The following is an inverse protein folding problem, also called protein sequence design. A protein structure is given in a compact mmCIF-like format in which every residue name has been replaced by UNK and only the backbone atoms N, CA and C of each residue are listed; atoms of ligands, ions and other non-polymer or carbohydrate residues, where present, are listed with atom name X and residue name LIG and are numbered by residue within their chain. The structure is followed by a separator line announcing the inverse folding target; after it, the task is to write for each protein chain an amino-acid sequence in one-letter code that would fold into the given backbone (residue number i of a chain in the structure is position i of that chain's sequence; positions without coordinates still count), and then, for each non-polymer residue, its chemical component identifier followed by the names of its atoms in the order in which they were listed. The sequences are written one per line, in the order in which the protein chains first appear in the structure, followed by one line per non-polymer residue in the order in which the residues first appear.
data_IF_122874906346
#
_entry.id   IF_122874906346
#
_cell.length_a   1.000
_cell.length_b   1.000
_cell.length_c   1.000
_cell.angle_alpha   90.00
_cell.angle_beta   90.00
_cell.angle_gamma   90.00
#
_symmetry.space_group_name_H-M   'P 1'
#
loop_
_entity.id
_entity.type
_entity.pdbx_description
1 polymer ?
#
# COMPACT_ATOMS: atom_id res chain seq x y z
N UNK A 1 3.26 -27.85 55.37
CA UNK A 1 1.64 -27.13 54.28
C UNK A 1 1.88 -26.10 53.16
N UNK A 2 2.71 -24.87 53.93
CA UNK A 2 2.31 -24.04 53.04
C UNK A 2 3.39 -24.01 51.78
N UNK A 3 4.38 -24.67 51.24
CA UNK A 3 5.41 -24.84 50.39
C UNK A 3 4.95 -25.45 48.78
N UNK A 4 3.75 -26.57 49.52
CA UNK A 4 2.89 -27.51 48.59
C UNK A 4 1.80 -26.79 47.76
N UNK A 5 0.96 -25.76 48.54
CA UNK A 5 0.33 -24.34 48.05
C UNK A 5 0.99 -23.44 46.71
N UNK A 6 1.87 -22.80 47.67
CA UNK A 6 2.48 -21.80 46.52
C UNK A 6 3.01 -22.79 45.34
N UNK A 7 3.85 -23.51 45.17
CA UNK A 7 3.88 -24.58 44.39
C UNK A 7 3.00 -24.97 43.17
N UNK A 8 1.93 -25.45 43.88
CA UNK A 8 0.49 -25.48 42.90
C UNK A 8 0.27 -24.12 42.07
N UNK A 9 0.05 -23.03 42.41
CA UNK A 9 -0.36 -21.73 42.35
C UNK A 9 0.74 -21.09 41.57
N UNK A 10 1.47 -21.70 41.76
CA UNK A 10 3.20 -21.18 40.56
C UNK A 10 3.08 -22.13 38.95
N UNK A 11 2.60 -23.39 39.28
CA UNK A 11 2.77 -24.21 38.05
C UNK A 11 1.44 -23.56 37.40
N UNK A 12 -0.11 -23.56 38.20
CA UNK A 12 -1.14 -22.81 37.55
C UNK A 12 -0.84 -21.95 36.51
N UNK A 13 -0.19 -20.97 37.33
CA UNK A 13 0.55 -19.59 36.57
C UNK A 13 1.16 -19.56 35.54
N UNK A 14 2.31 -21.25 35.57
CA UNK A 14 2.63 -21.29 35.05
C UNK A 14 2.22 -21.57 33.20
N UNK A 15 1.16 -22.58 33.28
CA UNK A 15 0.44 -22.83 32.40
C UNK A 15 -0.43 -21.88 31.78
N UNK A 16 -1.26 -20.82 32.77
CA UNK A 16 -2.11 -20.03 32.01
C UNK A 16 -1.01 -18.96 31.44
N UNK A 17 0.09 -18.62 31.76
CA UNK A 17 0.77 -17.81 30.49
C UNK A 17 1.37 -18.39 29.70
N UNK A 18 1.35 -19.77 29.67
CA UNK A 18 1.63 -20.22 28.65
C UNK A 18 0.45 -19.70 27.10
N UNK A 19 -0.80 -20.49 27.60
CA UNK A 19 -2.13 -20.05 27.14
C UNK A 19 -2.05 -18.64 26.64
N UNK A 20 -1.69 -17.81 27.62
CA UNK A 20 -1.74 -16.03 27.15
C UNK A 20 -0.60 -16.06 25.93
N UNK A 21 0.68 -16.65 26.08
CA UNK A 21 1.65 -16.19 25.11
C UNK A 21 1.04 -16.64 23.51
N UNK A 22 0.31 -18.09 23.33
CA UNK A 22 -0.15 -18.98 22.38
C UNK A 22 -0.95 -17.81 21.50
N UNK A 23 -2.32 -17.22 22.61
CA UNK A 23 -3.29 -16.76 22.01
C UNK A 23 -2.84 -15.61 21.78
N UNK A 24 -2.05 -14.69 22.56
CA UNK A 24 -1.44 -13.05 22.31
C UNK A 24 -0.96 -13.29 20.85
N UNK A 25 0.13 -14.66 20.53
CA UNK A 25 0.54 -14.67 19.07
C UNK A 25 0.20 -15.00 18.44
N UNK A 26 -1.00 -15.93 18.63
CA UNK A 26 -2.57 -15.92 17.56
C UNK A 26 -2.75 -14.47 16.56
N UNK A 27 -3.46 -13.66 18.43
CA UNK A 27 -4.14 -12.73 17.97
C UNK A 27 -3.18 -11.51 16.63
N UNK A 28 -1.83 -11.55 17.69
CA UNK A 28 -1.10 -10.42 16.82
C UNK A 28 -0.67 -10.88 15.14
N UNK A 29 -0.46 -12.26 14.68
CA UNK A 29 -0.59 -13.58 13.31
C UNK A 29 -1.36 -12.43 12.67
N UNK A 30 -2.99 -12.85 13.32
CA UNK A 30 -4.35 -12.40 12.83
C UNK A 30 -4.07 -10.93 11.85
N UNK A 31 -3.56 -9.86 13.28
CA UNK A 31 -3.89 -8.75 13.06
C UNK A 31 -2.77 -8.28 12.10
N UNK A 32 -1.60 -8.56 12.16
CA UNK A 32 -0.57 -8.33 10.83
C UNK A 32 -1.22 -8.99 9.82
N UNK A 33 -1.66 -10.41 9.24
CA UNK A 33 -2.56 -10.82 7.99
C UNK A 33 -3.46 -9.88 7.74
N UNK A 34 -4.61 -9.26 8.77
CA UNK A 34 -5.78 -8.46 8.71
C UNK A 34 -5.28 -7.29 7.53
N UNK A 35 -3.97 -6.07 8.56
CA UNK A 35 -3.56 -5.09 7.89
C UNK A 35 -2.77 -5.26 6.27
N UNK A 36 -2.13 -6.36 6.42
CA UNK A 36 -1.59 -7.16 4.99
C UNK A 36 -2.39 -6.55 3.74
N UNK A 37 -4.05 -7.41 4.23
CA UNK A 37 -4.52 -7.02 3.10
C UNK A 37 -5.11 -6.33 3.05
N UNK A 38 -5.33 -5.04 4.01
CA UNK A 38 -6.17 -4.64 3.68
C UNK A 38 -4.96 -3.28 2.99
N UNK A 39 -3.14 -3.54 3.30
CA UNK A 39 -2.29 -2.92 2.54
C UNK A 39 -3.22 -2.92 1.03
N UNK A 40 -3.08 -4.40 0.70
CA UNK A 40 -3.74 -4.78 -0.37
C UNK A 40 -4.80 -4.21 -1.21
N UNK A 41 -5.68 -3.88 -0.76
CA UNK A 41 -7.02 -3.34 -0.93
C UNK A 41 -6.72 -1.91 -1.05
N UNK A 42 -5.73 -1.43 -0.19
CA UNK A 42 -5.17 -0.29 -0.47
C UNK A 42 -4.52 0.04 -1.96
N UNK A 43 -3.46 -0.94 -2.48
CA UNK A 43 -2.67 -1.13 -3.64
C UNK A 43 -3.68 -1.17 -4.58
N UNK A 44 -4.49 -1.95 -4.83
CA UNK A 44 -5.67 -2.01 -5.82
C UNK A 44 -6.87 -1.10 -6.08
N UNK A 45 -6.42 0.26 -4.70
CA UNK A 45 -7.54 1.01 -5.05
C UNK A 45 -6.37 2.73 -5.69
N UNK A 46 -5.61 2.18 -5.13
CA UNK A 46 -4.03 3.09 -6.15
C UNK A 46 -3.99 3.01 -7.34
N UNK A 47 -4.11 1.52 -7.88
CA UNK A 47 -3.95 0.87 -9.11
C UNK A 47 -5.48 1.58 -9.98
N UNK A 48 -6.36 1.05 -9.11
CA UNK A 48 -7.76 2.25 -10.22
C UNK A 48 -7.77 3.71 -10.55
N UNK A 49 -6.98 4.03 -8.96
CA UNK A 49 -6.77 5.27 -9.26
C UNK A 49 -5.53 5.94 -10.85
N UNK A 50 -4.58 5.18 -10.73
CA UNK A 50 -3.47 5.10 -12.27
C UNK A 50 -4.36 5.18 -13.29
N UNK A 51 -5.48 3.96 -13.42
CA UNK A 51 -5.76 3.55 -14.99
C UNK A 51 -6.60 5.11 -15.17
N UNK A 52 -7.66 5.94 -13.78
CA UNK A 52 -8.60 6.44 -13.64
C UNK A 52 -7.79 7.80 -14.36
N UNK A 53 -6.79 8.07 -14.02
CA UNK A 53 -5.90 8.81 -14.33
C UNK A 53 -5.37 9.20 -15.97
N UNK A 54 -4.89 8.14 -16.18
CA UNK A 54 -4.40 7.40 -17.69
C UNK A 54 -5.91 8.26 -18.41
N UNK A 55 -7.07 7.23 -18.58
CA UNK A 55 -8.19 7.41 -19.22
C UNK A 55 -8.71 8.87 -19.08
N UNK A 56 -8.41 9.63 -18.09
CA UNK A 56 -8.61 11.21 -17.93
C UNK A 56 -8.08 11.48 -19.09
N UNK A 57 -6.64 11.25 -18.51
CA UNK A 57 -5.67 12.41 -19.96
C UNK A 57 -6.06 12.15 -21.62
N UNK A 58 -6.31 10.36 -21.65
CA UNK A 58 -6.86 9.94 -22.80
C UNK A 58 -8.17 11.02 -23.48
N UNK A 59 -8.78 10.94 -23.02
CA UNK A 59 -10.29 12.03 -23.12
C UNK A 59 -10.19 13.53 -22.98
N UNK A 60 -8.81 13.68 -22.41
CA UNK A 60 -8.93 15.18 -22.77
C UNK A 60 -8.08 15.76 -23.76
N UNK A 61 -6.68 14.76 -23.92
CA UNK A 61 -6.17 14.67 -25.77
C UNK A 61 -7.03 14.49 -26.25
N UNK A 62 -8.14 13.61 -26.83
CA UNK A 62 -9.42 13.34 -27.30
C UNK A 62 -10.26 14.75 -27.52
N UNK A 63 -10.52 15.21 -26.80
CA UNK A 63 -11.09 16.23 -26.53
C UNK A 63 -10.21 17.47 -27.77
N UNK A 64 -9.28 17.74 -27.20
CA UNK A 64 -8.37 18.71 -27.36
C UNK A 64 -8.22 18.54 -29.26
N UNK A 65 -8.00 17.13 -29.67
CA UNK A 65 -7.60 17.24 -30.79
C UNK A 65 -9.08 17.04 -31.72
N UNK A 66 -10.05 16.87 -31.02
CA UNK A 66 -11.36 17.21 -32.08
C UNK A 66 -12.06 18.54 -31.85
N UNK A 67 -11.12 19.48 -31.08
CA UNK A 67 -11.38 21.00 -30.98
C UNK A 67 -10.30 21.65 -32.04
N UNK A 68 -8.86 21.16 -31.99
CA UNK A 68 -8.41 21.53 -32.88
C UNK A 68 -8.81 21.43 -34.56
N UNK A 69 -9.18 20.00 -34.60
CA UNK A 69 -9.55 19.90 -36.02
C UNK A 69 -10.90 21.05 -36.77
N UNK A 70 -11.93 20.78 -35.20
CA UNK A 70 -12.73 22.12 -36.06
C UNK A 70 -12.45 23.42 -35.87
N UNK A 71 -11.52 23.59 -35.35
CA UNK A 71 -10.84 24.70 -35.73
C UNK A 71 -10.24 25.00 -36.75
N UNK A 72 -9.09 24.00 -37.84
CA UNK A 72 -8.64 23.63 -38.86
C UNK A 72 -9.87 23.71 -40.04
N UNK A 73 -10.86 23.35 -39.67
CA UNK A 73 -11.89 23.00 -40.83
C UNK A 73 -12.47 24.65 -40.61
N UNK A 74 -12.86 25.15 -39.43
CA UNK A 74 -13.00 26.39 -39.83
C UNK A 74 -12.61 27.87 -40.34
N UNK A 75 -10.68 27.21 -40.29
CA UNK A 75 -9.61 27.93 -40.89
C UNK A 75 -9.98 28.21 -41.95
N UNK A 76 -9.90 26.74 -43.20
CA UNK A 76 -10.32 25.86 -44.37
C UNK A 76 -11.23 26.90 -44.88
N UNK A 77 -12.44 26.31 -44.51
CA UNK A 77 -14.28 26.96 -44.85
C UNK A 77 -14.06 29.10 -44.77
N UNK A 78 -13.49 29.75 -43.84
CA UNK A 78 -13.08 31.22 -43.80
C UNK A 78 -12.00 31.49 -45.17
N UNK A 79 -10.85 30.58 -44.92
CA UNK A 79 -9.99 30.97 -46.15
C UNK A 79 -10.93 31.11 -47.93
N UNK A 80 -11.39 29.89 -48.30
CA UNK A 80 -11.86 29.22 -48.83
C UNK A 80 -12.68 30.67 -49.82
N UNK A 81 -13.66 30.80 -48.64
CA UNK A 81 -14.83 31.74 -48.42
C UNK A 81 -14.40 33.16 -49.16
N UNK A 82 -13.07 33.05 -48.81
CA UNK A 82 -12.48 34.65 -48.87
C UNK A 82 -11.27 34.66 -50.35
N UNK A 83 -11.34 33.63 -51.02
CA UNK A 83 -10.72 33.50 -51.95
C UNK A 83 -9.02 33.04 -51.86
N UNK A 84 -8.81 32.91 -50.58
CA UNK A 84 -7.23 32.88 -50.06
C UNK A 84 -6.63 31.27 -50.84
N UNK A 85 -5.59 31.60 -51.39
CA UNK A 85 -4.87 30.15 -51.92
C UNK A 85 -4.44 29.20 -50.00
N UNK A 86 -4.97 27.99 -50.14
CA UNK A 86 -5.12 27.24 -49.08
C UNK A 86 -3.37 26.61 -48.62
N UNK A 87 -2.22 27.01 -50.16
CA UNK A 87 -1.63 25.99 -50.26
C UNK A 87 -0.06 27.36 -50.22
N UNK A 88 -0.54 28.70 -50.15
CA UNK A 88 0.92 29.51 -50.23
C UNK A 88 1.01 30.79 -48.94
N UNK A 89 2.16 30.91 -48.50
CA UNK A 89 2.04 31.74 -47.22
C UNK A 89 1.34 31.93 -45.93
N UNK A 90 0.97 32.86 -45.33
CA UNK A 90 -0.23 33.36 -44.44
C UNK A 90 -0.55 31.78 -43.70
N UNK A 91 -1.77 31.43 -45.23
CA UNK A 91 -2.40 30.29 -44.54
C UNK A 91 -2.14 29.08 -44.03
N UNK A 92 -0.66 28.62 -44.51
CA UNK A 92 -0.20 27.67 -44.21
C UNK A 92 0.53 27.67 -42.75
N UNK A 93 1.26 28.86 -42.45
CA UNK A 93 1.65 29.48 -41.85
C UNK A 93 0.34 29.14 -40.29
N UNK A 94 -0.70 29.95 -40.20
CA UNK A 94 -1.48 29.73 -39.18
C UNK A 94 -1.98 28.35 -39.23
N UNK A 95 -2.27 27.39 -39.68
CA UNK A 95 -2.59 25.66 -40.07
C UNK A 95 -1.51 25.05 -38.96
N UNK A 96 0.30 25.50 -39.48
CA UNK A 96 1.37 25.34 -38.50
C UNK A 96 1.13 25.67 -36.90
N UNK A 97 1.15 27.02 -36.96
CA UNK A 97 0.63 27.83 -35.64
C UNK A 97 -0.40 26.85 -34.80
N UNK A 98 -1.47 26.30 -35.45
CA UNK A 98 -2.59 25.76 -34.81
C UNK A 98 -1.95 24.30 -34.55
N UNK A 99 -1.31 23.53 -35.14
CA UNK A 99 -1.50 22.80 -34.66
C UNK A 99 0.35 22.29 -33.89
N UNK A 100 1.03 23.11 -33.95
CA UNK A 100 2.30 23.22 -32.97
C UNK A 100 1.56 23.80 -31.03
N UNK A 101 0.42 24.73 -31.28
CA UNK A 101 -0.46 24.86 -30.27
C UNK A 101 -1.04 23.56 -29.86
N UNK A 102 -2.10 22.53 -30.44
CA UNK A 102 -2.13 21.79 -30.45
C UNK A 102 -0.88 20.59 -29.80
N UNK A 103 -0.36 20.40 -29.99
CA UNK A 103 1.19 19.59 -29.91
C UNK A 103 1.71 19.92 -28.27
N UNK A 104 1.48 21.30 -28.12
CA UNK A 104 1.93 21.38 -26.93
C UNK A 104 1.05 21.42 -25.97
N UNK A 105 -0.45 21.33 -25.99
CA UNK A 105 -1.12 21.55 -24.91
C UNK A 105 -1.37 19.95 -24.94
N UNK A 106 -1.20 19.01 -26.10
CA UNK A 106 -1.51 17.66 -25.79
C UNK A 106 -0.24 17.24 -24.91
N UNK A 107 0.62 17.62 -25.38
CA UNK A 107 2.10 17.10 -24.13
C UNK A 107 2.20 17.64 -22.67
N UNK A 108 1.41 18.56 -22.76
CA UNK A 108 0.69 19.41 -21.20
C UNK A 108 0.21 18.44 -20.45
N UNK A 109 -0.98 18.35 -21.52
CA UNK A 109 -2.40 17.23 -20.67
C UNK A 109 -1.27 15.71 -19.99
N UNK A 110 -0.68 14.97 -21.20
CA UNK A 110 -0.26 13.66 -21.47
C UNK A 110 1.15 13.28 -20.33
N UNK A 111 1.88 14.99 -19.90
CA UNK A 111 2.02 15.27 -18.35
C UNK A 111 1.56 15.09 -17.22
N UNK A 112 0.84 15.98 -17.36
CA UNK A 112 -0.22 16.04 -16.18
C UNK A 112 -0.77 14.45 -15.60
N UNK A 113 -1.45 13.35 -17.08
CA UNK A 113 -1.75 12.52 -16.96
C UNK A 113 -0.72 11.40 -16.00
N UNK A 114 0.46 11.58 -16.61
CA UNK A 114 1.66 10.74 -16.05
C UNK A 114 1.32 10.90 -14.61
N UNK A 115 2.25 12.31 -14.59
CA UNK A 115 2.58 12.69 -13.11
C UNK A 115 1.15 12.54 -12.14
N UNK A 116 -0.41 12.75 -12.43
CA UNK A 116 -1.07 11.88 -11.28
C UNK A 116 -0.70 10.17 -11.36
N UNK A 117 -0.93 9.94 -12.50
CA UNK A 117 -0.74 8.45 -12.93
C UNK A 117 0.51 7.98 -11.72
N UNK A 118 1.58 8.68 -11.81
CA UNK A 118 2.91 7.85 -11.61
C UNK A 118 2.78 8.43 -9.75
N UNK A 119 2.12 9.26 -9.20
CA UNK A 119 2.03 9.36 -7.76
C UNK A 119 0.85 8.40 -7.46
N UNK A 120 -0.30 7.75 -7.97
CA UNK A 120 -1.20 6.76 -7.78
C UNK A 120 0.36 5.76 -7.78
N UNK A 121 0.68 4.75 -8.73
CA UNK A 121 1.19 3.82 -8.83
C UNK A 121 2.44 3.98 -7.88
N UNK A 122 2.58 4.89 -7.42
CA UNK A 122 4.18 5.06 -6.17
C UNK A 122 3.43 4.66 -4.91
N UNK A 123 2.22 5.25 -4.66
CA UNK A 123 1.36 4.80 -3.66
C UNK A 123 1.03 3.43 -3.58
N UNK A 124 0.41 2.83 -4.58
CA UNK A 124 0.18 1.43 -4.88
C UNK A 124 1.80 0.36 -4.64
N UNK A 125 2.75 0.63 -4.98
CA UNK A 125 4.05 -0.05 -4.91
C UNK A 125 4.43 -0.20 -3.04
N UNK A 126 4.18 1.33 -2.82
CA UNK A 126 4.43 1.11 -1.09
C UNK A 126 3.25 0.94 -0.14
N UNK A 127 1.91 0.34 -0.91
CA UNK A 127 1.12 -0.47 -0.29
C UNK A 127 1.29 -1.84 -0.41
N UNK A 128 1.91 -2.59 -1.61
CA UNK A 128 2.30 -3.52 -2.10
C UNK A 128 3.18 -4.15 -1.05
N UNK A 129 4.95 -2.99 -1.06
CA UNK A 129 5.77 -3.72 0.17
C UNK A 129 5.31 -3.72 1.44
N UNK A 130 4.29 -3.15 2.00
CA UNK A 130 3.81 -2.95 3.16
C UNK A 130 3.01 -4.15 3.52
N UNK A 131 2.46 -4.82 2.34
CA UNK A 131 1.57 -5.87 2.38
C UNK A 131 2.41 -6.67 2.51
N UNK A 132 3.53 -6.81 1.72
CA UNK A 132 4.48 -8.35 2.18
C UNK A 132 5.57 -8.06 3.05
N UNK A 133 5.85 -7.17 3.74
CA UNK A 133 6.44 -6.98 5.40
C UNK A 133 5.41 -7.45 6.24
N UNK A 134 3.96 -7.03 6.34
CA UNK A 134 3.02 -7.64 7.66
C UNK A 134 2.86 -8.88 7.20
N UNK A 135 2.84 -9.33 5.70
CA UNK A 135 2.34 -10.83 5.41
C UNK A 135 3.88 -11.58 5.74
N UNK A 136 4.82 -11.23 5.78
CA UNK A 136 6.02 -11.77 5.72
C UNK A 136 6.36 -12.04 7.54
N UNK A 137 5.88 -10.75 8.52
CA UNK A 137 5.87 -10.78 9.79
C UNK A 137 4.84 -11.75 10.50
N UNK A 138 3.69 -12.17 9.62
CA UNK A 138 2.71 -12.65 10.26
C UNK A 138 2.87 -14.21 10.09
N UNK A 139 4.14 -14.66 8.97
CA UNK A 139 3.90 -15.73 8.36
C UNK A 139 5.27 -16.41 9.61
N UNK A 140 6.46 -15.56 10.09
CA UNK A 140 7.41 -15.50 10.92
C UNK A 140 6.87 -16.19 12.34
N UNK A 141 5.62 -15.52 12.51
CA UNK A 141 4.82 -15.87 13.83
C UNK A 141 4.64 -17.36 13.97
N UNK A 142 5.03 -17.69 14.78
CA UNK A 142 4.68 -19.11 15.41
C UNK A 142 4.01 -18.99 16.75
N UNK A 143 2.35 -19.40 16.72
CA UNK A 143 2.16 -19.51 18.17
C UNK A 143 1.81 -20.41 18.91
N UNK A 144 2.07 -21.94 18.79
CA UNK A 144 2.85 -22.89 19.27
C UNK A 144 4.30 -22.49 19.90
N UNK A 145 4.88 -22.20 18.98
CA UNK A 145 6.50 -21.68 19.61
C UNK A 145 6.61 -20.57 20.70
N UNK A 146 5.61 -19.65 20.48
CA UNK A 146 5.33 -18.71 21.63
C UNK A 146 4.93 -19.00 22.59
N UNK A 147 3.97 -19.88 22.80
CA UNK A 147 3.02 -20.74 23.58
C UNK A 147 4.23 -22.00 24.41
N UNK A 148 5.46 -22.67 23.81
CA UNK A 148 6.36 -23.58 24.39
C UNK A 148 7.22 -22.79 24.77
N UNK A 149 7.93 -21.52 24.34
CA UNK A 149 8.46 -20.40 25.28
C UNK A 149 8.31 -20.07 26.29
N UNK A 150 7.19 -19.26 26.07
CA UNK A 150 6.13 -18.87 27.48
C UNK A 150 6.30 -19.97 28.28
N UNK A 151 5.58 -21.51 28.05
CA UNK A 151 5.74 -22.58 29.26
C UNK A 151 7.20 -22.59 29.74
N UNK A 152 8.34 -22.80 29.13
CA UNK A 152 9.67 -23.10 29.36
C UNK A 152 10.34 -21.65 30.48
N UNK A 153 9.97 -20.52 29.94
CA UNK A 153 10.12 -19.07 31.05
C UNK A 153 9.77 -19.60 31.97
N UNK A 154 8.19 -20.01 31.89
CA UNK A 154 7.70 -19.94 33.41
C UNK A 154 7.85 -20.93 34.11
N UNK A 155 8.67 -22.03 33.27
CA UNK A 155 9.07 -23.33 33.88
C UNK A 155 10.49 -23.22 34.67
N UNK A 156 11.14 -22.32 34.27
CA UNK A 156 12.43 -21.73 34.50
C UNK A 156 12.05 -20.75 36.07
N UNK A 157 11.37 -19.86 36.05
CA UNK A 157 11.09 -19.19 37.25
C UNK A 157 9.89 -20.24 38.52
N UNK A 158 9.50 -21.03 38.13
CA UNK A 158 9.21 -22.07 39.18
C UNK A 158 10.36 -22.64 39.55
N UNK A 159 11.29 -23.38 38.82
CA UNK A 159 12.24 -23.96 39.36
C UNK A 159 13.34 -23.39 40.05
N UNK A 160 13.78 -21.88 39.80
CA UNK A 160 14.15 -20.85 40.58
C UNK A 160 14.24 -20.70 41.96
N UNK A 161 12.72 -20.04 42.02
CA UNK A 161 11.57 -20.45 43.01
C UNK A 161 12.02 -21.11 43.95
N UNK A 162 11.76 -22.60 43.81
CA UNK A 162 11.55 -23.63 44.15
C UNK A 162 13.58 -23.68 45.10
N UNK A 163 14.56 -23.54 44.17
CA UNK A 163 15.98 -23.52 45.04
C UNK A 163 15.87 -22.33 45.52
N UNK A 164 15.48 -21.24 45.54
CA UNK A 164 15.52 -19.62 46.66
C UNK A 164 15.23 -21.03 48.23
N UNK A 165 13.96 -21.04 47.62
CA UNK A 165 13.06 -21.78 49.29
C UNK A 165 13.87 -22.57 49.57
N UNK A 166 14.09 -23.73 49.19
CA UNK A 166 14.64 -24.47 49.73
C UNK A 166 16.82 -24.16 49.88
N UNK A 167 17.46 -23.39 49.41
CA UNK A 167 18.71 -22.60 50.01
C UNK A 167 17.95 -21.22 51.70
N UNK A 168 17.01 -20.73 51.28
CA UNK A 168 16.52 -19.86 52.36
C UNK A 168 16.32 -21.09 53.66
N UNK A 169 15.75 -22.27 53.42
CA UNK A 169 15.39 -23.20 54.29
C UNK A 169 16.29 -23.63 54.89
N UNK A 170 17.07 -24.08 54.51
CA UNK A 170 18.95 -24.19 54.83
C UNK A 170 19.97 -23.39 55.38
N UNK A 171 19.09 -22.15 55.72
CA UNK A 171 19.95 -21.19 56.29
C UNK A 171 19.18 -20.86 57.86
N UNK A 172 17.93 -21.64 58.25
CA UNK A 172 17.09 -20.99 59.47
C UNK A 172 17.21 -22.47 60.09
#
# INVERSE_FOLDING_TARGET
MYANLSLGLQAAGAVSGAIGGFYSAKMTKNQLAFEASMSRINARIAELGYRGAMERGQKEVASLTMQAGQLKARQRASMAANGIDLGEGNAAELQASTEILKETDRMTLESNAVRSAWGYRTQGANYQSEALMKYGSAAGISPFASGASSLLTSAGQVASSWYQMNEASKKS
#
